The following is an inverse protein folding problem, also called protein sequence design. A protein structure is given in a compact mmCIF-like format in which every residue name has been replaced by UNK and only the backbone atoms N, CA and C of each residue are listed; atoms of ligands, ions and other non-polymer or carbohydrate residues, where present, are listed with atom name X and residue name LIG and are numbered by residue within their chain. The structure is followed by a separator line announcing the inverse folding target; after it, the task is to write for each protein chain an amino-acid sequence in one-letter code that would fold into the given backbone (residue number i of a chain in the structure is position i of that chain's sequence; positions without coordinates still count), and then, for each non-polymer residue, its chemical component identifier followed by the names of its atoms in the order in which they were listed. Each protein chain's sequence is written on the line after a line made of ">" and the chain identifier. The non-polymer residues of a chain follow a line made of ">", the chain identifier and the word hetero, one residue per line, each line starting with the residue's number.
data_IF_483673605290
#
_entry.id   IF_483673605290
#
_cell.length_a   1.000
_cell.length_b   1.000
_cell.length_c   1.000
_cell.angle_alpha   90.00
_cell.angle_beta   90.00
_cell.angle_gamma   90.00
#
_symmetry.space_group_name_H-M   'P 1'
#
loop_
_entity.id
_entity.type
_entity.pdbx_description
1 polymer ?
#
# COMPACT_ATOMS: atom_id res chain seq x y z
N UNK A 1 -18.32 33.61 -79.25
CA UNK A 1 -18.38 34.73 -77.91
C UNK A 1 -18.48 33.39 -76.91
N UNK A 2 -17.64 32.77 -76.18
CA UNK A 2 -18.83 32.32 -75.13
C UNK A 2 -17.12 32.17 -74.16
N UNK A 3 -17.94 32.84 -72.97
CA UNK A 3 -17.21 32.77 -71.62
C UNK A 3 -17.08 31.40 -70.78
N UNK A 4 -15.95 30.76 -70.75
CA UNK A 4 -15.96 29.83 -69.90
C UNK A 4 -16.05 30.53 -68.34
N UNK A 5 -16.97 30.59 -67.66
CA UNK A 5 -16.95 30.36 -66.15
C UNK A 5 -16.26 29.02 -65.11
N UNK A 6 -14.79 29.86 -64.97
CA UNK A 6 -13.67 28.77 -64.07
C UNK A 6 -14.86 28.95 -62.56
N UNK A 7 -14.95 28.19 -61.98
CA UNK A 7 -15.12 27.56 -60.69
C UNK A 7 -13.73 26.79 -60.27
N UNK A 8 -13.89 27.42 -59.03
CA UNK A 8 -12.55 27.45 -58.07
C UNK A 8 -13.21 26.43 -57.02
N UNK A 9 -12.57 24.78 -56.84
CA UNK A 9 -13.32 24.03 -56.09
C UNK A 9 -12.34 24.10 -54.21
N UNK A 10 -12.33 24.70 -53.73
CA UNK A 10 -11.49 25.26 -52.39
C UNK A 10 -12.01 23.33 -51.95
N UNK A 11 -10.79 22.78 -51.67
CA UNK A 11 -10.91 21.31 -50.67
C UNK A 11 -10.34 22.16 -49.85
N UNK A 12 -11.48 22.09 -48.50
CA UNK A 12 -10.63 22.35 -47.26
C UNK A 12 -10.37 21.00 -46.49
N UNK A 13 -8.80 20.90 -46.21
CA UNK A 13 -8.32 19.95 -45.77
C UNK A 13 -8.03 20.48 -44.69
N UNK A 14 -9.13 19.73 -43.90
CA UNK A 14 -8.92 19.22 -42.57
C UNK A 14 -7.82 18.31 -41.77
N UNK A 15 -7.01 19.25 -41.75
CA UNK A 15 -5.66 18.65 -41.01
C UNK A 15 -6.35 17.66 -39.59
N UNK A 16 -6.77 16.71 -39.48
CA UNK A 16 -6.62 15.64 -38.15
C UNK A 16 -4.77 15.43 -37.52
N UNK A 17 -5.05 16.55 -36.64
CA UNK A 17 -3.47 16.35 -35.49
C UNK A 17 -4.26 15.05 -34.67
N UNK A 18 -3.78 14.03 -35.16
CA UNK A 18 -3.79 12.61 -34.88
C UNK A 18 -2.38 12.92 -33.71
N UNK A 19 -2.76 13.04 -32.58
CA UNK A 19 -1.74 13.66 -31.64
C UNK A 19 -1.24 12.38 -31.23
N UNK A 20 0.06 12.40 -31.28
CA UNK A 20 1.05 11.48 -30.99
C UNK A 20 0.98 10.85 -29.97
N UNK A 21 0.18 10.13 -29.08
CA UNK A 21 0.40 9.61 -28.21
C UNK A 21 1.67 9.37 -27.60
N UNK A 22 2.52 9.86 -27.14
CA UNK A 22 4.09 9.16 -26.84
C UNK A 22 3.75 7.51 -26.27
N UNK A 23 3.88 6.47 -26.75
CA UNK A 23 4.49 5.02 -25.61
C UNK A 23 5.29 5.14 -24.48
N UNK A 24 5.90 6.79 -24.31
CA UNK A 24 6.62 7.56 -23.28
C UNK A 24 5.67 7.94 -22.16
N UNK A 25 3.95 7.60 -22.28
CA UNK A 25 3.36 8.81 -21.19
C UNK A 25 2.84 7.74 -20.27
N UNK A 26 2.86 6.63 -20.52
CA UNK A 26 2.24 5.62 -19.16
C UNK A 26 2.88 5.92 -17.95
N UNK A 27 2.18 5.73 -16.96
CA UNK A 27 2.30 5.79 -15.84
C UNK A 27 2.63 4.32 -15.22
N UNK A 28 3.53 3.77 -15.03
CA UNK A 28 4.40 2.54 -14.38
C UNK A 28 3.68 2.29 -12.80
N UNK A 29 3.05 1.47 -12.51
CA UNK A 29 2.69 1.74 -11.14
C UNK A 29 2.89 0.11 -10.62
N UNK A 30 3.95 -0.13 -9.50
CA UNK A 30 3.95 -1.30 -9.14
C UNK A 30 3.36 -1.28 -7.75
N UNK A 31 3.06 -2.51 -7.81
CA UNK A 31 2.14 -3.60 -6.49
C UNK A 31 2.80 -4.91 -6.13
N UNK A 32 2.51 -5.36 -5.14
CA UNK A 32 3.31 -6.70 -4.53
C UNK A 32 2.52 -8.14 -5.41
N UNK A 33 1.07 -8.11 -5.57
CA UNK A 33 0.21 -8.86 -5.83
C UNK A 33 -0.05 -10.11 -4.86
N UNK A 34 0.48 -10.01 -3.98
CA UNK A 34 0.60 -11.00 -2.38
C UNK A 34 -0.21 -10.57 -1.11
N UNK A 35 -0.61 -9.69 -0.96
CA UNK A 35 -1.19 -8.62 0.24
C UNK A 35 -2.65 -8.16 -0.13
N UNK A 36 -3.84 -9.57 0.37
CA UNK A 36 -5.33 -8.90 0.02
C UNK A 36 -5.26 -8.15 2.08
N UNK A 37 -6.28 -7.46 1.60
CA UNK A 37 -7.57 -7.30 0.62
C UNK A 37 -6.71 -5.79 -0.10
N UNK A 38 -5.55 -5.68 0.17
CA UNK A 38 -5.16 -4.63 -0.70
C UNK A 38 -4.54 -4.63 -2.05
N UNK A 39 -3.92 -5.54 -2.67
CA UNK A 39 -3.53 -6.05 -3.90
C UNK A 39 -3.25 -7.86 -3.76
N UNK A 40 -3.79 -8.38 -4.71
CA UNK A 40 -3.76 -9.78 -4.46
C UNK A 40 -3.61 -9.80 -6.51
N UNK A 41 -4.02 -11.67 -6.32
CA UNK A 41 -3.87 -12.25 -7.59
C UNK A 41 -5.33 -13.10 -7.50
N UNK A 42 -6.04 -13.26 -8.45
CA UNK A 42 -7.05 -13.68 -8.18
C UNK A 42 -6.66 -15.36 -9.76
N UNK A 43 -7.48 -16.15 -9.64
CA UNK A 43 -7.24 -17.48 -9.87
C UNK A 43 -6.92 -17.50 -11.18
N UNK A 44 -6.69 -16.27 -12.38
CA UNK A 44 -6.50 -16.30 -13.82
C UNK A 44 -4.97 -15.31 -13.57
N UNK A 45 -4.30 -15.38 -12.57
CA UNK A 45 -2.98 -14.55 -12.54
C UNK A 45 -3.07 -13.08 -12.56
N UNK A 46 -4.33 -12.45 -12.98
CA UNK A 46 -4.68 -10.88 -12.60
C UNK A 46 -4.51 -10.40 -11.94
N UNK A 47 -4.35 -9.10 -11.37
CA UNK A 47 -3.89 -8.37 -9.94
C UNK A 47 -5.24 -7.59 -10.03
N UNK A 48 -5.63 -7.59 -8.76
CA UNK A 48 -7.29 -7.48 -7.95
C UNK A 48 -6.54 -6.87 -6.41
N UNK A 49 -7.58 -6.21 -5.96
CA UNK A 49 -7.45 -5.49 -4.96
C UNK A 49 -8.00 -3.85 -4.37
N UNK A 50 -7.87 -3.24 -3.51
CA UNK A 50 -8.47 -1.92 -3.18
C UNK A 50 -7.10 -0.79 -4.18
N UNK A 51 -6.19 -1.35 -3.75
CA UNK A 51 -5.03 -0.32 -4.24
C UNK A 51 -4.83 -1.00 -6.08
N UNK A 52 -5.36 -1.83 -6.80
CA UNK A 52 -5.19 -2.21 -7.91
C UNK A 52 -6.46 -1.21 -9.06
N UNK A 53 -7.78 -1.13 -8.08
CA UNK A 53 -8.49 -0.21 -8.46
C UNK A 53 -9.08 1.09 -8.49
N UNK A 54 -8.18 1.35 -7.54
CA UNK A 54 -7.58 2.60 -7.03
C UNK A 54 -6.56 3.19 -7.86
N UNK A 55 -5.48 2.95 -8.30
CA UNK A 55 -4.62 2.94 -8.75
C UNK A 55 -5.01 3.36 -10.60
N UNK A 56 -6.16 2.15 -11.03
CA UNK A 56 -6.82 2.85 -12.38
C UNK A 56 -7.64 3.97 -12.22
N UNK A 57 -8.17 4.42 -10.92
CA UNK A 57 -8.91 5.24 -10.63
C UNK A 57 -8.48 6.47 -10.54
N UNK A 58 -7.46 6.72 -9.77
CA UNK A 58 -6.01 7.93 -10.04
C UNK A 58 -5.73 8.09 -11.07
N UNK A 59 -5.50 7.18 -11.83
CA UNK A 59 -4.53 7.59 -13.51
C UNK A 59 -5.75 8.19 -14.59
N UNK A 60 -7.33 7.85 -14.17
CA UNK A 60 -8.25 8.31 -14.82
C UNK A 60 -8.40 10.09 -14.94
N UNK A 61 -8.36 10.18 -12.94
CA UNK A 61 -8.28 11.88 -12.07
C UNK A 61 -6.52 12.37 -13.20
N UNK A 62 -5.60 12.04 -13.06
CA UNK A 62 -4.21 12.56 -13.33
C UNK A 62 -4.75 12.43 -15.29
N UNK A 63 -5.52 11.73 -16.00
CA UNK A 63 -5.85 11.76 -17.45
C UNK A 63 -4.65 11.35 -18.28
N UNK A 64 -3.59 10.40 -17.55
CA UNK A 64 -2.97 9.63 -18.21
C UNK A 64 -3.09 8.06 -18.48
N UNK A 65 -3.19 6.98 -19.07
CA UNK A 65 -3.01 5.51 -19.33
C UNK A 65 -1.77 5.02 -17.96
N UNK A 66 -2.05 4.03 -17.25
CA UNK A 66 -0.95 3.18 -16.48
C UNK A 66 -0.66 1.97 -17.02
N UNK A 67 0.05 1.33 -16.15
CA UNK A 67 0.17 0.02 -16.65
C UNK A 67 0.19 -0.27 -14.92
N UNK A 68 0.18 -1.49 -14.78
CA UNK A 68 0.13 -1.83 -12.92
C UNK A 68 1.13 -3.17 -13.48
N UNK A 69 2.38 -3.09 -12.49
CA UNK A 69 3.38 -4.18 -12.70
C UNK A 69 3.32 -4.80 -11.38
N UNK A 70 3.72 -5.94 -11.34
CA UNK A 70 4.19 -7.39 -10.45
C UNK A 70 5.24 -6.66 -9.46
N UNK A 71 6.03 -6.82 -8.81
CA UNK A 71 7.08 -6.45 -7.97
C UNK A 71 7.22 -7.12 -6.32
N UNK A 72 8.07 -7.65 -6.22
CA UNK A 72 8.61 -8.41 -4.92
C UNK A 72 8.24 -7.30 -4.18
N UNK A 73 7.92 -7.35 -2.63
CA UNK A 73 8.23 -6.72 -1.62
C UNK A 73 9.31 -6.08 -1.02
N UNK A 74 10.39 -6.95 -1.10
CA UNK A 74 11.48 -6.66 -0.68
C UNK A 74 12.85 -5.67 -1.88
N UNK A 75 12.17 -5.77 -3.11
CA UNK A 75 12.78 -5.52 -4.01
C UNK A 75 12.24 -3.78 -4.60
N UNK A 76 11.10 -3.52 -3.80
CA UNK A 76 10.33 -2.10 -4.51
C UNK A 76 10.66 -0.67 -4.65
N UNK A 77 11.32 -0.43 -3.18
CA UNK A 77 12.30 0.90 -3.27
C UNK A 77 13.28 1.14 -4.22
N UNK A 78 14.35 -0.28 -3.58
CA UNK A 78 15.25 -0.01 -5.09
C UNK A 78 15.10 0.12 -6.29
N UNK A 79 13.78 -0.41 -6.68
CA UNK A 79 13.28 -0.98 -8.48
C UNK A 79 13.17 0.26 -8.65
N UNK A 80 12.00 0.76 -7.56
CA UNK A 80 11.36 2.67 -7.58
C UNK A 80 13.07 3.52 -8.43
N UNK A 81 13.49 3.54 -7.13
CA UNK A 81 14.96 3.90 -7.41
C UNK A 81 15.49 3.71 -8.31
N UNK A 82 15.93 2.97 -9.20
CA UNK A 82 16.49 2.38 -10.66
C UNK A 82 15.66 2.82 -11.31
N UNK A 83 13.82 3.32 -11.41
CA UNK A 83 13.12 3.64 -12.48
C UNK A 83 12.65 2.22 -13.20
N UNK A 84 12.45 1.36 -12.83
CA UNK A 84 12.04 0.27 -13.48
C UNK A 84 10.39 0.45 -13.53
N UNK A 85 10.11 1.50 -12.90
CA UNK A 85 8.21 2.00 -12.49
C UNK A 85 8.77 3.61 -11.84
N UNK A 86 7.23 4.12 -12.10
CA UNK A 86 7.32 5.42 -11.46
C UNK A 86 6.68 5.50 -10.13
N UNK A 87 5.81 5.11 -9.74
CA UNK A 87 5.06 5.11 -8.15
C UNK A 87 5.25 3.53 -7.82
N UNK A 88 4.47 3.18 -6.75
CA UNK A 88 4.70 2.42 -6.03
C UNK A 88 2.73 2.43 -4.76
N UNK A 89 2.35 1.16 -5.20
CA UNK A 89 0.66 1.29 -4.55
C UNK A 89 0.70 -0.13 -3.83
N UNK A 90 1.07 -0.55 -3.11
CA UNK A 90 1.77 -1.71 -2.52
C UNK A 90 1.00 -1.86 -0.51
N UNK A 91 -0.10 -1.57 -0.28
CA UNK A 91 0.12 -0.86 1.22
C UNK A 91 1.28 -0.51 1.75
N UNK A 92 1.92 0.80 1.55
CA UNK A 92 3.10 1.24 1.72
C UNK A 92 2.70 1.95 2.99
N UNK A 93 3.01 2.10 4.31
CA UNK A 93 2.54 2.72 5.37
C UNK A 93 3.80 3.77 5.01
N UNK A 94 3.28 5.36 5.11
CA UNK A 94 4.25 6.34 5.15
C UNK A 94 5.09 6.71 6.37
N UNK A 95 6.54 6.37 6.47
CA UNK A 95 7.14 6.33 7.54
C UNK A 95 7.94 7.27 7.74
N UNK A 96 8.68 7.77 8.40
CA UNK A 96 9.94 8.73 8.40
C UNK A 96 11.21 7.97 7.66
N UNK A 97 10.97 6.87 8.22
CA UNK A 97 12.13 6.10 7.72
C UNK A 97 12.39 6.00 6.33
N UNK A 98 11.03 5.61 5.60
CA UNK A 98 10.91 5.18 4.31
C UNK A 98 10.58 7.07 3.35
N UNK A 99 10.51 8.29 4.07
CA UNK A 99 10.56 9.33 4.09
C UNK A 99 12.28 9.62 3.56
N UNK A 100 13.38 9.31 3.98
CA UNK A 100 14.47 9.25 3.97
C UNK A 100 14.97 9.29 2.47
N UNK A 101 14.37 7.93 2.10
CA UNK A 101 14.72 7.40 0.88
C UNK A 101 13.88 7.74 -0.33
N UNK A 102 12.04 8.07 -0.34
CA UNK A 102 11.44 8.04 -1.28
C UNK A 102 10.70 8.75 -1.00
N UNK A 103 10.09 9.83 -1.43
CA UNK A 103 8.88 10.90 -1.04
C UNK A 103 7.37 10.03 -1.32
N UNK A 104 6.76 10.63 -0.68
CA UNK A 104 4.99 9.86 -0.59
C UNK A 104 4.20 11.09 -1.06
N UNK A 105 2.75 10.82 -1.71
CA UNK A 105 2.01 11.56 -1.41
C UNK A 105 1.12 11.38 -0.28
N UNK A 106 -0.02 12.67 -0.68
CA UNK A 106 -0.81 12.35 0.61
C UNK A 106 -1.41 11.12 1.21
N UNK A 107 -1.40 10.57 2.34
CA UNK A 107 -2.28 9.13 2.48
C UNK A 107 -3.92 9.64 1.85
N UNK A 108 -3.94 8.03 1.53
CA UNK A 108 -5.67 7.55 1.00
C UNK A 108 -6.17 6.58 1.51
N UNK A 109 -5.72 5.59 1.94
CA UNK A 109 -6.49 4.79 3.29
C UNK A 109 -5.56 4.81 5.25
N UNK A 110 -6.19 4.71 5.98
CA UNK A 110 -5.71 4.54 7.45
C UNK A 110 -5.41 2.85 7.16
N UNK A 111 -3.85 2.14 7.63
CA UNK A 111 -4.18 1.02 8.06
C UNK A 111 -3.78 0.87 9.67
N UNK A 112 -4.35 0.13 10.19
CA UNK A 112 -3.86 -0.54 11.72
C UNK A 112 -2.94 -2.19 11.96
N UNK A 113 -2.02 -2.45 12.18
CA UNK A 113 -1.43 -3.56 12.10
C UNK A 113 -2.25 -4.09 13.48
N UNK A 114 -2.29 -5.30 13.82
CA UNK A 114 -2.58 -6.26 14.89
C UNK A 114 -2.06 -7.38 15.14
N UNK A 115 -1.82 -8.28 16.31
CA UNK A 115 -1.66 -9.38 16.68
C UNK A 115 -2.55 -10.62 16.19
N UNK A 116 -2.26 -11.32 15.46
CA UNK A 116 -3.51 -12.75 14.93
C UNK A 116 -2.33 -14.12 15.93
N UNK A 117 -3.31 -14.79 16.37
CA UNK A 117 -3.14 -16.11 16.24
C UNK A 117 -4.01 -17.31 16.04
N UNK A 118 -3.69 -18.44 15.82
CA UNK A 118 -4.84 -19.48 15.92
C UNK A 118 -6.12 -19.62 17.33
N UNK A 119 -7.22 -19.54 16.73
CA UNK A 119 -8.31 -19.86 18.18
C UNK A 119 -7.84 -20.97 18.81
N UNK A 120 -8.01 -20.73 20.40
CA UNK A 120 -7.68 -21.93 21.01
C UNK A 120 -6.18 -21.03 21.70
N UNK A 121 -5.56 -20.37 21.12
CA UNK A 121 -4.11 -19.74 22.01
C UNK A 121 -4.95 -19.16 23.04
N UNK A 122 -3.73 -19.07 24.01
CA UNK A 122 -3.25 -18.73 25.50
C UNK A 122 -3.44 -16.81 25.65
N UNK A 123 -3.15 -16.71 24.29
CA UNK A 123 -2.98 -15.13 24.10
C UNK A 123 -4.66 -14.16 23.72
N UNK A 124 -5.34 -15.20 23.28
CA UNK A 124 -6.62 -14.85 22.96
C UNK A 124 -7.36 -14.05 24.23
N UNK A 125 -7.05 -14.51 26.04
CA UNK A 125 -7.15 -13.53 26.78
C UNK A 125 -6.50 -12.23 27.36
N UNK A 126 -5.71 -11.94 26.07
CA UNK A 126 -4.49 -10.84 26.64
C UNK A 126 -5.68 -9.80 26.57
N UNK A 127 -5.42 -9.05 27.89
CA UNK A 127 -5.99 -7.48 28.16
C UNK A 127 -5.24 -6.36 28.30
N UNK A 128 -5.68 -5.99 26.82
CA UNK A 128 -4.95 -4.28 26.58
C UNK A 128 -6.08 -3.52 26.01
N UNK A 129 -5.91 -2.48 25.66
CA UNK A 129 -6.71 -1.30 24.94
C UNK A 129 -7.21 -2.05 23.77
N UNK A 130 -8.08 -1.21 22.62
CA UNK A 130 -9.00 -2.06 21.97
C UNK A 130 -8.09 -1.26 20.53
N UNK A 131 -6.64 0.02 21.02
CA UNK A 131 -6.11 0.12 20.25
C UNK A 131 -4.75 1.50 20.65
N UNK A 132 -3.89 1.10 20.35
CA UNK A 132 -2.57 1.80 21.30
C UNK A 132 -1.92 3.11 19.77
N UNK A 133 -1.43 4.18 19.77
CA UNK A 133 -0.73 5.50 18.99
C UNK A 133 0.70 5.08 19.66
N UNK A 134 1.19 4.82 18.87
CA UNK A 134 2.81 4.61 19.02
C UNK A 134 3.99 5.92 19.17
N UNK A 135 3.13 7.12 18.13
CA UNK A 135 3.74 8.55 17.88
C UNK A 135 3.71 8.61 19.46
N UNK A 136 3.11 8.93 20.33
CA UNK A 136 3.34 9.95 21.81
C UNK A 136 2.62 8.80 22.62
N UNK A 137 3.16 7.84 22.86
CA UNK A 137 2.53 6.55 23.75
C UNK A 137 2.62 6.95 25.00
N UNK A 138 0.74 7.02 25.35
CA UNK A 138 0.79 7.55 26.88
C UNK A 138 0.58 6.21 27.69
N UNK A 139 0.30 6.70 29.05
CA UNK A 139 0.82 5.09 30.20
C UNK A 139 -0.06 3.81 29.50
N UNK A 140 -1.52 4.12 29.19
CA UNK A 140 -2.47 2.72 28.60
C UNK A 140 -1.13 2.21 27.36
N UNK A 141 -0.85 2.78 26.72
CA UNK A 141 -0.04 2.33 25.73
C UNK A 141 1.39 1.53 25.79
N UNK A 142 1.95 2.50 27.17
CA UNK A 142 3.21 1.50 27.62
C UNK A 142 2.79 0.84 28.63
N UNK A 143 1.63 0.29 29.07
CA UNK A 143 0.97 -1.19 30.24
C UNK A 143 0.50 -2.11 28.70
N UNK A 144 0.01 -1.62 27.91
CA UNK A 144 -0.04 -2.39 26.98
C UNK A 144 1.28 -3.07 26.33
N UNK A 145 1.73 -2.14 26.01
CA UNK A 145 3.13 -3.06 25.75
C UNK A 145 4.06 -3.86 26.39
N UNK A 146 4.13 -3.76 27.51
CA UNK A 146 4.74 -4.26 29.47
C UNK A 146 3.41 -5.96 28.89
N UNK A 147 2.17 -5.81 28.53
CA UNK A 147 1.40 -7.01 28.52
C UNK A 147 2.07 -7.91 27.28
N UNK A 148 2.05 -7.17 26.07
CA UNK A 148 2.19 -8.01 24.89
C UNK A 148 3.89 -8.76 25.04
N UNK A 149 4.78 -7.79 25.57
CA UNK A 149 6.06 -8.13 26.29
C UNK A 149 6.01 -9.60 27.15
N UNK A 150 5.17 -9.46 28.04
CA UNK A 150 5.33 -10.77 28.79
C UNK A 150 4.49 -11.88 28.48
N UNK A 151 3.24 -11.76 27.00
CA UNK A 151 2.63 -12.33 26.31
C UNK A 151 3.35 -13.10 25.14
N UNK A 152 4.60 -12.56 24.58
CA UNK A 152 5.30 -12.55 23.54
C UNK A 152 6.38 -13.33 24.08
N UNK A 153 7.02 -13.55 25.09
CA UNK A 153 7.89 -13.95 25.60
C UNK A 153 8.32 -15.61 25.41
N UNK A 154 9.40 -15.47 24.85
CA UNK A 154 9.36 -17.48 24.31
C UNK A 154 8.81 -17.69 23.03
N UNK A 155 7.78 -17.45 22.79
CA UNK A 155 7.14 -17.13 21.52
C UNK A 155 7.53 -16.97 19.83
N UNK A 156 7.07 -17.91 19.02
CA UNK A 156 7.66 -17.74 17.60
C UNK A 156 6.49 -16.78 16.91
N UNK A 157 7.07 -15.46 16.53
CA UNK A 157 6.27 -14.56 16.23
C UNK A 157 6.84 -14.34 14.84
N UNK A 158 5.54 -14.17 13.80
CA UNK A 158 6.03 -14.39 12.37
C UNK A 158 5.58 -13.25 11.95
N UNK A 159 6.38 -12.30 10.73
CA UNK A 159 5.65 -11.06 9.95
C UNK A 159 6.22 -11.39 8.70
N UNK A 160 6.16 -10.48 7.51
CA UNK A 160 6.86 -10.22 6.56
C UNK A 160 7.82 -9.34 6.42
N UNK A 161 8.94 -9.83 5.69
CA UNK A 161 10.49 -9.66 5.41
C UNK A 161 10.68 -8.24 5.02
N UNK A 162 11.02 -7.04 5.88
CA UNK A 162 11.55 -5.55 4.96
C UNK A 162 10.19 -4.90 4.87
N UNK A 163 9.41 -5.50 6.21
CA UNK A 163 7.80 -4.41 6.87
C UNK A 163 8.16 -3.57 7.93
N UNK A 164 7.43 -2.48 8.29
CA UNK A 164 7.23 -2.17 9.58
C UNK A 164 6.92 -2.77 10.49
N UNK A 165 6.14 -3.66 10.31
CA UNK A 165 6.37 -5.06 11.20
C UNK A 165 7.20 -5.84 11.70
N UNK A 166 7.83 -6.26 10.75
CA UNK A 166 9.59 -6.74 11.50
C UNK A 166 9.89 -5.45 12.05
N UNK A 167 10.56 -4.25 11.85
CA UNK A 167 10.86 -3.24 12.20
C UNK A 167 10.50 -3.13 13.59
N UNK A 168 9.08 -3.03 13.90
CA UNK A 168 8.78 -3.23 15.51
C UNK A 168 8.60 -4.40 16.55
N UNK A 169 8.90 -5.75 15.66
CA UNK A 169 9.33 -6.72 16.53
C UNK A 169 10.98 -6.53 16.54
N UNK A 170 11.60 -6.02 15.82
CA UNK A 170 12.97 -5.74 16.67
C UNK A 170 13.68 -4.45 17.23
N UNK A 171 12.57 -3.65 17.40
CA UNK A 171 12.50 -2.46 18.40
C UNK A 171 13.28 -2.80 19.89
N UNK A 172 12.76 -4.02 20.42
CA UNK A 172 13.05 -4.48 20.99
C UNK A 172 11.63 -3.72 22.39
N UNK A 173 10.98 -2.81 21.83
CA UNK A 173 9.45 -2.72 22.13
C UNK A 173 8.84 -3.51 22.96
N UNK A 174 8.74 -4.68 22.61
CA UNK A 174 7.99 -6.26 22.63
C UNK A 174 8.73 -7.40 23.53
N UNK A 175 10.27 -6.99 24.20
CA UNK A 175 10.92 -8.00 24.52
C UNK A 175 12.23 -8.82 23.96
N UNK A 176 11.97 -9.81 23.96
CA UNK A 176 13.19 -11.05 23.51
C UNK A 176 11.91 -12.12 22.92
N UNK A 177 11.82 -12.17 21.73
CA UNK A 177 10.92 -13.25 21.26
C UNK A 177 11.86 -13.79 19.91
N UNK A 178 11.22 -15.32 19.31
CA UNK A 178 11.65 -15.96 18.42
C UNK A 178 11.09 -15.86 17.41
N UNK A 179 11.55 -14.57 16.33
CA UNK A 179 11.41 -13.70 15.18
C UNK A 179 11.71 -14.85 14.39
N UNK A 180 10.73 -14.92 13.52
CA UNK A 180 10.82 -15.38 11.76
C UNK A 180 9.91 -14.63 10.63
N UNK A 181 10.98 -14.40 9.79
CA UNK A 181 10.14 -13.42 8.55
C UNK A 181 10.25 -14.00 7.25
N UNK A 182 9.03 -14.20 6.49
CA UNK A 182 9.04 -14.27 5.70
C UNK A 182 9.03 -13.70 3.93
N UNK A 183 8.83 -14.29 3.06
CA UNK A 183 9.09 -13.52 1.68
C UNK A 183 7.62 -12.63 1.36
N UNK A 184 6.46 -13.44 1.64
CA UNK A 184 4.86 -12.92 1.72
C UNK A 184 3.63 -12.89 2.51
N UNK A 185 3.53 -12.44 3.03
CA UNK A 185 2.42 -12.32 3.81
C UNK A 185 1.40 -13.83 3.57
N UNK A 186 1.26 -14.22 2.80
CA UNK A 186 0.68 -15.41 2.86
C UNK A 186 1.32 -16.85 3.36
N UNK A 187 2.74 -16.68 3.13
CA UNK A 187 3.83 -18.12 3.86
C UNK A 187 3.76 -17.49 5.32
N UNK A 188 3.37 -16.47 5.86
CA UNK A 188 2.89 -15.96 7.58
C UNK A 188 1.78 -16.35 7.72
N UNK A 189 0.61 -16.86 6.85
CA UNK A 189 -0.69 -17.40 7.19
C UNK A 189 -0.69 -18.22 7.31
N UNK A 190 0.27 -18.78 6.15
CA UNK A 190 0.42 -21.05 5.97
C UNK A 190 0.83 -21.25 7.03
N UNK A 191 2.22 -20.43 7.95
CA UNK A 191 3.28 -20.94 9.02
C UNK A 191 2.42 -20.51 10.50
N UNK A 192 1.22 -19.70 10.41
CA UNK A 192 -0.05 -19.47 11.68
C UNK A 192 -0.80 -20.59 11.49
N UNK A 193 -1.03 -20.93 10.53
CA UNK A 193 -2.17 -22.22 10.57
C UNK A 193 -1.35 -23.47 10.94
N UNK A 194 -0.30 -23.80 10.58
CA UNK A 194 0.73 -24.50 10.84
C UNK A 194 0.76 -24.57 12.05
N UNK A 195 0.85 -24.05 12.78
CA UNK A 195 1.17 -23.58 14.59
C UNK A 195 2.95 -23.99 14.15
N UNK A 196 3.39 -23.86 13.16
CA UNK A 196 4.93 -23.01 12.93
C UNK A 196 5.25 -21.46 13.48
N UNK A 197 4.48 -20.89 13.73
CA UNK A 197 4.48 -19.49 14.27
C UNK A 197 3.22 -19.22 15.44
N UNK A 198 3.59 -18.74 16.69
CA UNK A 198 2.30 -18.77 17.66
C UNK A 198 1.47 -17.44 17.64
N UNK A 199 2.39 -16.76 16.83
CA UNK A 199 2.00 -15.63 16.82
C UNK A 199 2.07 -14.80 15.07
N UNK A 200 1.24 -14.11 14.62
CA UNK A 200 1.50 -13.48 13.52
C UNK A 200 1.62 -11.71 13.68
N UNK A 201 2.42 -10.94 13.29
CA UNK A 201 2.13 -9.44 13.11
C UNK A 201 1.92 -9.01 11.54
N UNK A 202 1.08 -8.30 11.15
CA UNK A 202 0.78 -7.51 10.14
C UNK A 202 -0.55 -6.76 10.35
N UNK A 203 -1.11 -5.88 8.76
CA UNK A 203 -2.08 -5.07 8.58
C UNK A 203 -3.76 -5.90 9.36
N UNK A 204 -4.41 -5.68 10.21
CA UNK A 204 -5.32 -6.02 10.80
C UNK A 204 -6.55 -6.68 9.61
N UNK A 205 -6.78 -6.03 8.63
CA UNK A 205 -7.13 -6.32 7.87
C UNK A 205 -6.82 -7.39 6.86
N UNK A 206 -5.58 -7.77 6.39
CA UNK A 206 -4.88 -8.65 5.94
C UNK A 206 -5.16 -10.08 6.26
N UNK A 207 -5.18 -10.38 7.75
CA UNK A 207 -5.82 -11.36 8.98
C UNK A 207 -7.08 -11.85 8.39
N UNK A 208 -7.83 -10.76 8.91
CA UNK A 208 -9.03 -10.91 8.39
C UNK A 208 -10.19 -11.74 7.20
N UNK A 209 -9.12 -11.00 5.97
CA UNK A 209 -9.32 -11.34 5.17
C UNK A 209 -9.29 -12.86 4.67
N UNK A 210 -8.01 -12.90 5.36
CA UNK A 210 -7.57 -14.55 5.11
C UNK A 210 -8.89 -15.43 6.17
N UNK A 211 -8.52 -15.04 7.62
CA UNK A 211 -9.60 -16.14 8.02
C UNK A 211 -11.18 -15.89 7.51
N UNK A 212 -11.76 -15.02 6.63
CA UNK A 212 -13.22 -15.42 5.96
C UNK A 212 -12.73 -15.98 4.44
N UNK A 213 -11.77 -15.69 4.00
CA UNK A 213 -11.85 -16.55 2.52
C UNK A 213 -11.60 -18.17 2.78
N UNK A 214 -10.27 -17.95 3.99
CA UNK A 214 -9.74 -19.46 4.16
C UNK A 214 -10.80 -20.46 5.08
N UNK A 215 -11.36 -19.64 6.11
CA UNK A 215 -12.56 -20.41 7.11
C UNK A 215 -11.55 -20.67 7.87
N UNK A 216 -10.15 -20.38 8.17
CA UNK A 216 -9.63 -20.96 8.96
C UNK A 216 -9.87 -20.02 10.59
N UNK A 217 -9.43 -20.33 11.33
CA UNK A 217 -9.93 -19.56 13.09
C UNK A 217 -8.94 -18.81 13.78
N UNK A 218 -8.46 -18.02 12.54
CA UNK A 218 -7.53 -17.08 12.85
C UNK A 218 -7.84 -15.95 13.62
N UNK A 219 -7.37 -15.23 14.85
CA UNK A 219 -8.54 -14.10 15.32
C UNK A 219 -7.30 -12.87 16.09
N UNK A 220 -7.64 -11.82 16.02
CA UNK A 220 -6.78 -11.09 16.38
C UNK A 220 -6.93 -10.67 17.73
N UNK A 221 -5.39 -10.84 18.54
CA UNK A 221 -5.57 -10.29 19.62
C UNK A 221 -4.56 -8.89 20.35
N UNK A 222 -4.73 -8.44 21.38
CA UNK A 222 -3.75 -7.18 21.67
C UNK A 222 -4.78 -6.04 21.30
N UNK A 223 -3.83 -5.24 21.23
CA UNK A 223 -4.35 -3.92 20.80
C UNK A 223 -4.01 -3.62 19.21
N UNK A 224 -5.21 -2.66 18.49
CA UNK A 224 -4.42 -2.53 17.31
C UNK A 224 -3.42 -1.16 17.35
N UNK A 225 -2.59 -1.20 16.52
CA UNK A 225 -1.22 -0.64 16.70
C UNK A 225 -1.24 0.77 15.46
N UNK A 226 -0.92 1.84 15.78
CA UNK A 226 -1.15 3.01 14.73
C UNK A 226 0.16 3.75 15.30
N UNK A 227 0.63 4.98 14.19
CA UNK A 227 1.26 5.74 14.64
C UNK A 227 3.09 5.17 14.79
N UNK A 228 3.47 5.99 14.88
CA UNK A 228 5.07 5.74 15.57
C UNK A 228 6.02 5.01 14.23
N UNK A 229 6.20 3.49 14.77
CA UNK A 229 6.86 2.86 14.16
C UNK A 229 5.64 2.45 12.61
N UNK A 230 4.62 2.11 13.16
CA UNK A 230 3.51 2.26 11.78
C UNK A 230 2.72 2.91 10.93
N UNK A 231 3.72 4.43 10.72
CA UNK A 231 3.33 5.32 10.17
C UNK A 231 2.38 6.25 10.68
N UNK A 232 2.22 6.84 9.38
CA UNK A 232 0.89 7.89 9.68
C UNK A 232 -0.34 7.55 7.74
N UNK A 233 -0.96 6.68 7.86
CA UNK A 233 -1.63 5.57 7.02
C UNK A 233 -0.75 5.10 5.59
N UNK A 234 -1.88 5.16 4.58
CA UNK A 234 -0.74 4.06 3.34
C UNK A 234 -1.02 5.61 2.09
N UNK A 235 0.09 5.57 1.68
CA UNK A 235 0.61 6.39 0.47
C UNK A 235 1.17 5.95 -0.95
N UNK A 236 1.27 6.81 -1.66
CA UNK A 236 1.94 6.31 -2.79
C UNK A 236 3.29 6.45 -3.09
N UNK A 237 4.03 5.49 -3.06
CA UNK A 237 5.57 5.92 -3.05
C UNK A 237 6.53 6.40 -4.43
N UNK A 238 6.74 7.32 -4.25
CA UNK A 238 7.64 8.09 -5.01
C UNK A 238 9.01 8.74 -5.52
N UNK A 239 9.57 8.80 -6.16
CA UNK A 239 11.31 8.93 -6.31
C UNK A 239 11.15 10.58 -5.63
N UNK A 240 12.54 10.87 -4.80
CA UNK A 240 12.63 12.03 -4.48
C UNK A 240 13.11 12.79 -5.28
N UNK A 241 12.45 13.82 -6.50
CA UNK A 241 12.88 14.81 -7.42
C UNK A 241 14.17 15.24 -6.30
N UNK A 242 14.58 15.54 -5.73
CA UNK A 242 16.07 16.40 -4.75
C UNK A 242 17.18 15.45 -5.03
N UNK A 243 16.92 14.07 -5.00
CA UNK A 243 18.11 12.59 -5.36
C UNK A 243 19.21 13.06 -6.59
N UNK A 244 17.77 13.48 -7.59
CA UNK A 244 18.49 13.80 -9.00
C UNK A 244 18.88 15.25 -9.41
N UNK A 245 18.16 16.50 -8.50
CA UNK A 245 18.31 17.52 -8.96
C UNK A 245 17.13 17.69 -9.47
N UNK A 246 16.57 19.21 -8.45
CA UNK A 246 14.85 19.40 -8.99
C UNK A 246 14.67 20.21 -10.82
N UNK A 247 15.79 20.40 -10.92
CA UNK A 247 15.82 21.26 -11.76
C UNK A 247 16.10 20.42 -13.35
N UNK A 248 16.51 19.45 -12.81
CA UNK A 248 16.55 17.74 -14.16
C UNK A 248 15.49 17.96 -14.84
N UNK A 249 15.41 17.51 -15.77
CA UNK A 249 14.38 16.60 -16.51
C UNK A 249 13.48 15.65 -15.94
N UNK A 250 14.10 14.67 -15.16
CA UNK A 250 13.65 13.86 -14.20
C UNK A 250 13.26 14.36 -12.91
N UNK A 251 14.17 15.29 -12.04
CA UNK A 251 13.57 15.59 -11.27
C UNK A 251 12.03 16.39 -11.72
N UNK A 252 12.15 17.36 -12.36
CA UNK A 252 11.28 18.06 -12.50
C UNK A 252 9.38 16.56 -13.01
N UNK A 253 9.89 15.83 -14.26
CA UNK A 253 8.84 14.94 -13.96
C UNK A 253 8.55 14.16 -12.61
N UNK A 254 8.97 13.97 -11.57
CA UNK A 254 9.03 13.21 -10.37
C UNK A 254 8.22 13.86 -9.77
N UNK A 255 8.79 15.65 -9.42
CA UNK A 255 7.95 16.75 -8.57
C UNK A 255 6.35 16.97 -9.65
N UNK A 256 6.25 16.71 -10.66
CA UNK A 256 5.20 17.06 -11.41
C UNK A 256 4.22 15.93 -10.91
N UNK A 257 4.99 14.65 -11.19
CA UNK A 257 3.98 13.27 -10.96
C UNK A 257 3.50 13.09 -9.56
N UNK A 258 4.36 13.40 -8.28
CA UNK A 258 3.59 13.81 -6.81
C UNK A 258 2.82 14.70 -7.28
N UNK A 259 2.75 15.75 -7.41
CA UNK A 259 1.35 16.81 -7.71
C UNK A 259 0.12 16.10 -8.31
N UNK A 260 0.62 15.24 -9.17
CA UNK A 260 -0.67 15.46 -10.23
C UNK A 260 -1.49 13.80 -8.90
N UNK A 261 -0.45 12.77 -8.57
CA UNK A 261 -1.10 12.00 -7.82
C UNK A 261 -2.07 12.65 -6.29
N UNK A 262 -1.62 13.49 -5.36
CA UNK A 262 -2.18 14.70 -4.98
C UNK A 262 -3.26 14.75 -4.93
N UNK A 263 -3.41 15.53 -6.24
CA UNK A 263 -4.57 16.27 -7.15
C UNK A 263 -5.67 15.28 -7.27
N UNK A 264 -4.94 13.92 -7.72
CA UNK A 264 -5.86 12.74 -8.02
C UNK A 264 -6.36 12.16 -6.51
N UNK A 265 -5.69 12.34 -5.72
CA UNK A 265 -6.05 11.78 -4.37
C UNK A 265 -7.42 12.72 -3.74
N UNK A 266 -6.99 14.08 -4.00
CA UNK A 266 -8.18 14.54 -3.77
C UNK A 266 -9.35 14.96 -4.32
N UNK A 267 -9.24 14.86 -5.44
CA UNK A 267 -10.44 14.24 -6.56
C UNK A 267 -11.38 13.25 -6.00
N UNK A 268 -10.43 11.76 -5.78
CA UNK A 268 -11.03 10.69 -5.94
C UNK A 268 -11.67 10.74 -4.34
N UNK A 269 -11.18 11.39 -3.36
CA UNK A 269 -11.66 11.11 -2.16
C UNK A 269 -13.30 12.30 -2.34
N UNK A 270 -13.09 13.43 -3.09
CA UNK A 270 -14.62 14.58 -2.71
C UNK A 270 -15.33 13.79 -3.59
N UNK A 271 -15.38 12.42 -4.03
CA UNK A 271 -15.83 12.10 -5.03
C UNK A 271 -16.25 10.67 -4.81
N UNK A 272 -16.22 10.57 -3.46
CA UNK A 272 -16.10 9.30 -2.54
C UNK A 272 -16.26 7.69 -3.27
N UNK A 273 -15.03 8.33 -4.42
CA UNK A 273 -14.50 6.71 -4.58
C UNK A 273 -13.47 5.73 -3.64
N UNK A 274 -11.98 6.56 -3.43
CA UNK A 274 -11.65 5.88 -2.37
C UNK A 274 -12.34 5.41 -0.60
N UNK A 275 -13.58 5.63 -0.61
CA UNK A 275 -14.59 5.62 0.71
C UNK A 275 -15.10 3.72 0.25
N UNK A 276 -16.25 4.14 -0.99
CA UNK A 276 -16.59 3.41 -1.92
C UNK A 276 -15.52 1.89 -1.81
N UNK A 277 -14.06 2.29 -2.65
CA UNK A 277 -13.27 1.02 -2.88
C UNK A 277 -12.87 0.76 -1.27
N UNK A 278 -12.70 1.18 -0.25
CA UNK A 278 -12.60 1.07 0.91
C UNK A 278 -13.42 0.00 1.48
N UNK A 279 -14.68 0.45 1.70
CA UNK A 279 -15.89 -0.52 2.00
C UNK A 279 -15.89 -2.24 1.10
N UNK A 280 -16.17 -2.14 -0.31
CA UNK A 280 -16.03 -2.90 -1.22
C UNK A 280 -14.84 -4.19 -0.84
N UNK A 281 -13.69 -3.34 -0.29
CA UNK A 281 -12.87 -4.55 -0.24
C UNK A 281 -12.61 -4.76 1.13
N UNK A 282 -12.36 -4.33 2.01
CA UNK A 282 -12.22 -3.91 3.52
C UNK A 282 -13.16 -4.49 4.42
N UNK A 283 -14.70 -4.11 3.73
CA UNK A 283 -15.95 -4.12 4.50
C UNK A 283 -16.06 -3.11 5.44
N UNK A 284 -15.24 -1.95 5.56
CA UNK A 284 -15.24 -1.03 5.84
C UNK A 284 -14.62 0.78 5.45
N UNK A 285 -15.39 1.82 5.68
CA UNK A 285 -14.21 3.04 5.26
C UNK A 285 -13.17 3.09 5.81
N UNK A 286 -11.98 2.78 5.60
CA UNK A 286 -10.54 2.92 5.89
C UNK A 286 -10.04 4.68 5.38
N UNK A 287 -11.11 5.27 4.32
CA UNK A 287 -10.13 6.32 3.89
C UNK A 287 -9.92 7.74 4.59
N UNK A 288 -8.90 8.49 4.29
CA UNK A 288 -8.24 9.33 5.09
C UNK A 288 -8.86 10.58 4.67
#
# INVERSE_FOLDING_TARGET
>A
MNKFKKTIFSVLASLLIIGNVNANDKIKIATEGAYPPWNSKNEAGKLIGFEVELAWSLCRYIGRQCEIVEQDWDGMIPALQLRKYDAIMAGMSITDERKKVITFSQGYADEVASLAVMKGSDLEGMETPAGINLTKPDSAAKKALKTIEAGLAGKTVCTQTGTIHQNFLESGDVGKINLRTYKTQDEVNLDLEAGRCDVALAAAVAFVDYAEKSGKPVVLVGPTFSGGAFGNGVGVGLRQAAQIGENTTLGKRDAELLRAFNKAIDQARKDGVISRLAIKWFGFDASM
#
